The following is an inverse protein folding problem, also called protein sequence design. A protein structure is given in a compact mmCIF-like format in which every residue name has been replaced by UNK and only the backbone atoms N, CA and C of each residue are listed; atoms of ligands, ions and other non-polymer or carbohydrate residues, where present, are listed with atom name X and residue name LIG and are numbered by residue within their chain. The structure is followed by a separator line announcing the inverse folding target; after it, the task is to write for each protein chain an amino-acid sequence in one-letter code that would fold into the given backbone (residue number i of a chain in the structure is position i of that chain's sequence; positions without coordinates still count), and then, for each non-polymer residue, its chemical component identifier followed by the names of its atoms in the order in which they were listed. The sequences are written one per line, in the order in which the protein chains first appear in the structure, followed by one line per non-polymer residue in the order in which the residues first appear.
data_IF_140529146229
#
_entry.id   IF_140529146229
#
_cell.length_a   1.000
_cell.length_b   1.000
_cell.length_c   1.000
_cell.angle_alpha   90.00
_cell.angle_beta   90.00
_cell.angle_gamma   90.00
#
_symmetry.space_group_name_H-M   'P 1'
#
loop_
_entity.id
_entity.type
_entity.pdbx_description
1 polymer ?
#
# COMPACT_ATOMS: atom_id res chain seq x y z
N UNK A 1 -20.11 -1.15 8.17
CA UNK A 1 -18.73 -1.75 7.60
C UNK A 1 -19.25 -0.75 6.15
N UNK A 2 -18.61 0.34 5.97
CA UNK A 2 -19.06 1.18 4.65
C UNK A 2 -17.69 1.14 4.17
N UNK A 3 -18.38 1.08 2.82
CA UNK A 3 -17.50 0.54 1.72
C UNK A 3 -16.14 1.40 1.44
N UNK A 4 -16.36 2.73 2.15
CA UNK A 4 -15.27 3.49 2.53
C UNK A 4 -13.88 3.13 2.43
N UNK A 5 -14.10 2.43 3.77
CA UNK A 5 -12.84 1.83 4.20
C UNK A 5 -12.43 0.68 2.84
N UNK A 6 -13.04 -0.33 2.72
CA UNK A 6 -12.56 -1.01 1.46
C UNK A 6 -12.19 -0.32 0.41
N UNK A 7 -12.49 0.68 -0.22
CA UNK A 7 -11.35 2.27 -0.90
C UNK A 7 -10.57 2.53 -0.75
N UNK A 8 -10.76 3.36 0.19
CA UNK A 8 -9.67 3.82 1.12
C UNK A 8 -8.30 3.11 1.60
N UNK A 9 -8.35 1.81 1.83
CA UNK A 9 -7.07 1.32 2.19
C UNK A 9 -5.85 0.81 1.25
N UNK A 10 -6.69 0.49 0.07
CA UNK A 10 -5.65 0.43 -1.17
C UNK A 10 -5.00 2.25 -1.39
N UNK A 11 -5.94 2.81 -1.75
CA UNK A 11 -5.23 4.65 -1.95
C UNK A 11 -4.10 4.95 -0.96
N UNK A 12 -4.25 4.41 0.40
CA UNK A 12 -3.41 4.45 1.62
C UNK A 12 -1.73 3.72 1.11
N UNK A 13 -2.04 2.31 0.87
CA UNK A 13 -1.41 1.77 0.32
C UNK A 13 -0.21 2.18 -0.67
N UNK A 14 -0.96 2.76 -2.04
CA UNK A 14 -0.32 3.37 -3.22
C UNK A 14 0.45 4.78 -2.17
N UNK A 15 -0.17 5.55 -1.53
CA UNK A 15 0.65 6.83 -0.38
C UNK A 15 1.95 6.10 -0.13
N UNK A 16 2.01 5.38 0.18
CA UNK A 16 3.05 4.75 0.95
C UNK A 16 4.11 4.48 -0.26
N UNK A 17 3.19 3.84 -1.03
CA UNK A 17 4.66 3.74 -2.09
C UNK A 17 5.82 4.84 -3.00
N UNK A 18 4.68 5.83 -2.85
CA UNK A 18 4.81 7.35 -3.17
C UNK A 18 5.72 8.08 -2.28
N UNK A 19 5.80 7.79 -1.13
CA UNK A 19 6.29 8.45 -0.16
C UNK A 19 7.80 7.58 -0.04
N UNK A 20 7.54 6.43 -0.60
CA UNK A 20 9.00 5.21 -0.13
C UNK A 20 9.88 5.65 -1.65
N UNK A 21 9.47 5.82 -2.65
CA UNK A 21 9.96 6.45 -3.85
C UNK A 21 10.71 7.32 -3.40
N UNK A 22 9.79 8.45 -3.15
CA UNK A 22 10.98 9.70 -2.51
C UNK A 22 11.73 9.71 -1.87
N UNK A 23 11.12 9.04 -0.89
CA UNK A 23 12.95 8.70 -0.03
C UNK A 23 13.98 7.90 -0.34
N UNK A 24 13.67 6.81 -1.74
CA UNK A 24 14.81 6.69 -2.29
C UNK A 24 15.21 7.76 -3.00
N UNK A 25 14.43 8.41 -4.28
CA UNK A 25 15.82 9.44 -4.67
C UNK A 25 16.44 10.25 -3.84
N UNK A 26 15.91 10.60 -2.35
CA UNK A 26 16.38 11.73 -1.91
C UNK A 26 17.54 11.12 -1.43
N UNK A 27 17.92 9.41 -1.29
CA UNK A 27 19.48 9.03 -0.86
C UNK A 27 20.34 8.56 -1.85
N UNK A 28 20.12 8.78 -3.12
CA UNK A 28 20.68 9.13 -4.21
C UNK A 28 20.84 10.42 -4.65
N UNK A 29 20.19 11.34 -4.29
CA UNK A 29 20.95 12.66 -4.10
C UNK A 29 21.96 13.22 -2.96
N UNK A 30 21.77 13.03 -1.74
CA UNK A 30 22.40 12.83 -1.20
C UNK A 30 23.84 11.87 -1.40
N UNK A 31 23.75 10.72 -1.53
CA UNK A 31 25.14 10.19 -1.99
C UNK A 31 25.81 10.62 -3.11
N UNK A 32 25.24 11.35 -4.02
CA UNK A 32 25.81 11.84 -5.29
C UNK A 32 26.58 10.83 -6.41
N UNK A 33 26.04 9.30 -6.29
CA UNK A 33 26.01 8.44 -6.88
C UNK A 33 24.83 7.57 -6.90
N UNK A 34 24.82 6.72 -8.22
CA UNK A 34 23.50 6.05 -8.25
C UNK A 34 23.82 4.49 -7.80
N UNK A 35 23.59 4.03 -6.88
CA UNK A 35 24.10 2.78 -6.38
C UNK A 35 22.41 1.99 -6.36
N UNK A 36 22.26 0.91 -7.14
CA UNK A 36 20.89 0.20 -7.13
C UNK A 36 20.88 -0.01 -5.69
N UNK A 37 21.62 -0.34 -4.67
CA UNK A 37 21.46 -0.91 -3.30
C UNK A 37 20.99 0.18 -2.66
N UNK A 38 21.28 1.27 -2.75
CA UNK A 38 20.41 2.35 -2.09
C UNK A 38 18.96 2.60 -2.42
N UNK A 39 18.57 2.44 -3.49
CA UNK A 39 17.26 2.32 -4.13
C UNK A 39 16.22 1.06 -3.78
N UNK A 40 16.96 0.32 -3.75
CA UNK A 40 16.46 -1.30 -3.76
C UNK A 40 15.73 -1.53 -2.02
N UNK A 41 16.16 -0.36 -1.14
CA UNK A 41 15.64 -0.69 0.42
C UNK A 41 14.52 -0.19 0.24
N UNK A 42 14.44 1.56 -0.38
CA UNK A 42 13.38 2.61 -0.51
C UNK A 42 12.25 1.91 -1.26
N UNK A 43 12.39 1.13 -1.96
CA UNK A 43 11.18 0.29 -3.10
C UNK A 43 10.66 -0.61 -2.42
N UNK A 44 11.28 -1.80 -1.17
CA UNK A 44 10.79 -2.51 -0.74
C UNK A 44 9.97 -2.64 0.54
N UNK A 45 10.15 -1.36 1.15
CA UNK A 45 9.57 -0.25 1.98
C UNK A 45 8.44 -0.04 1.08
N UNK A 46 8.31 0.90 0.05
CA UNK A 46 7.29 0.93 -1.02
C UNK A 46 5.95 0.08 -1.32
N UNK A 47 6.78 -0.53 -1.90
CA UNK A 47 6.26 -2.25 -1.79
C UNK A 47 5.16 -2.66 -1.15
N UNK A 48 6.18 -3.18 -0.04
CA UNK A 48 5.16 -3.29 1.85
C UNK A 48 4.10 -2.90 1.83
N UNK A 49 3.77 -1.84 1.90
CA UNK A 49 3.15 -0.77 2.17
C UNK A 49 1.96 -0.58 1.40
N UNK A 50 1.98 -1.31 -0.30
CA UNK A 50 1.15 -1.53 -1.27
C UNK A 50 -0.04 -2.86 -0.89
N UNK A 51 0.71 -3.67 -0.30
CA UNK A 51 0.68 -5.18 -0.04
C UNK A 51 -0.34 -5.12 1.56
N UNK A 52 -0.25 -4.63 2.21
CA UNK A 52 -0.88 -4.02 3.89
C UNK A 52 -2.25 -3.33 3.45
N UNK A 53 -2.50 -2.82 2.34
CA UNK A 53 -3.44 -1.52 2.17
C UNK A 53 -4.35 -2.81 1.26
N UNK A 54 -3.81 -3.57 0.63
CA UNK A 54 -4.57 -4.59 -0.56
C UNK A 54 -5.31 -5.59 0.78
N UNK A 55 -4.20 -6.17 1.45
CA UNK A 55 -4.90 -7.30 2.67
C UNK A 55 -5.85 -6.65 3.29
N UNK A 56 -5.62 -5.83 4.15
CA UNK A 56 -7.12 -4.65 4.51
C UNK A 56 -8.29 -4.72 3.51
N UNK A 57 -7.88 -4.26 2.64
CA UNK A 57 -9.28 -4.18 1.69
C UNK A 57 -9.66 -5.52 1.45
N UNK A 58 -8.96 -6.92 1.04
CA UNK A 58 -9.71 -7.86 0.77
C UNK A 58 -10.25 -8.84 1.54
N UNK A 59 -9.62 -8.62 3.59
CA UNK A 59 -10.18 -8.86 4.46
C UNK A 59 -11.62 -8.34 4.52
N UNK A 60 -11.93 -6.88 4.73
CA UNK A 60 -12.97 -6.26 4.81
C UNK A 60 -14.20 -6.25 3.48
N UNK A 61 -13.60 -6.36 1.72
CA UNK A 61 -14.65 -6.89 1.56
C UNK A 61 -14.91 -8.17 1.24
N UNK A 62 -14.34 -9.17 1.41
CA UNK A 62 -14.36 -10.76 1.77
C UNK A 62 -15.86 -10.63 2.80
N UNK A 63 -15.36 -9.93 4.42
CA UNK A 63 -16.48 -10.02 5.08
C UNK A 63 -17.69 -8.96 5.15
N UNK A 64 -17.98 -8.00 4.59
CA UNK A 64 -19.17 -7.42 4.00
C UNK A 64 -20.05 -8.22 2.95
N UNK A 65 -18.81 -8.79 1.59
CA UNK A 65 -19.74 -9.34 0.94
C UNK A 65 -20.51 -11.09 1.81
N UNK A 66 -20.08 -11.60 2.84
CA UNK A 66 -20.29 -12.64 3.46
C UNK A 66 -21.44 -12.09 4.14
N UNK A 67 -21.90 -10.96 5.09
CA UNK A 67 -22.52 -10.54 5.47
C UNK A 67 -23.86 -9.96 4.66
N UNK A 68 -23.64 -9.53 3.71
CA UNK A 68 -24.69 -9.02 2.98
C UNK A 68 -25.22 -10.15 1.79
N UNK A 69 -24.45 -11.26 1.79
CA UNK A 69 -25.21 -12.46 1.33
C UNK A 69 -26.16 -13.13 2.46
N UNK A 70 -25.89 -13.01 3.71
CA UNK A 70 -26.72 -13.68 4.91
C UNK A 70 -27.50 -13.02 4.89
N UNK A 71 -27.43 -11.71 4.61
CA UNK A 71 -29.09 -11.00 5.28
C UNK A 71 -29.72 -10.27 4.21
N UNK A 72 -29.78 -10.58 2.43
CA UNK A 72 -30.35 -10.15 1.50
C UNK A 72 -30.51 -12.00 0.94
N UNK A 73 -30.11 -13.19 1.00
CA UNK A 73 -30.70 -14.49 0.87
C UNK A 73 -31.77 -14.78 2.36
#
# INVERSE_FOLDING_TARGET
MDFTIIALAPMLGFMGTVIGMINAFDRIEAAGDMQPSLVAGGIKIALLTTVFGLIVAIIFASFYNYIVAKLIQ
#
